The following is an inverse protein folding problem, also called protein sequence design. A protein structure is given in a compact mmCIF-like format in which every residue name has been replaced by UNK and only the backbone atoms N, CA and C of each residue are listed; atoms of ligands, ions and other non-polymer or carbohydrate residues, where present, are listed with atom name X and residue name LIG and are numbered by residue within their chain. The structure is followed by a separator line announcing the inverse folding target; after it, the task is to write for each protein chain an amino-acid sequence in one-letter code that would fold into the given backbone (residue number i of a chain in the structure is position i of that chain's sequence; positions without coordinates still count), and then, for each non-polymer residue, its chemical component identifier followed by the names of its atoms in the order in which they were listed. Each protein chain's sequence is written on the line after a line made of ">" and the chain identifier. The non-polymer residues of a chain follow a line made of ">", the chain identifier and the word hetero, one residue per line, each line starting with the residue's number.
data_IF_634476242570
#
_entry.id   IF_634476242570
#
_cell.length_a   1.000
_cell.length_b   1.000
_cell.length_c   1.000
_cell.angle_alpha   90.00
_cell.angle_beta   90.00
_cell.angle_gamma   90.00
#
_symmetry.space_group_name_H-M   'P 1'
#
loop_
_entity.id
_entity.type
_entity.pdbx_description
1 polymer ?
#
# COMPACT_ATOMS: atom_id res chain seq x y z
N UNK A 1 11.50 -1.12 16.70
CA UNK A 1 9.89 -1.27 15.92
C UNK A 1 10.43 -0.27 14.77
N UNK A 2 10.26 -0.64 13.28
CA UNK A 2 10.21 0.33 12.83
C UNK A 2 8.86 0.84 12.15
N UNK A 3 8.71 2.08 12.52
CA UNK A 3 7.93 3.34 11.99
C UNK A 3 7.16 2.77 10.73
N UNK A 4 5.92 2.51 10.71
CA UNK A 4 4.93 2.34 9.24
C UNK A 4 3.51 3.54 9.55
N UNK A 5 4.25 4.31 10.17
CA UNK A 5 2.73 5.09 10.44
C UNK A 5 2.63 6.69 9.13
N UNK A 6 3.69 6.59 8.15
CA UNK A 6 4.14 6.97 6.80
C UNK A 6 3.38 6.42 6.23
N UNK A 7 3.01 4.63 5.82
CA UNK A 7 2.55 4.13 5.05
C UNK A 7 1.15 3.90 5.48
N UNK A 8 0.78 3.60 6.22
CA UNK A 8 -0.93 3.69 6.79
C UNK A 8 -1.09 4.81 6.57
N UNK A 9 -0.60 6.17 7.05
CA UNK A 9 -1.30 7.79 6.36
C UNK A 9 -1.98 7.72 5.07
N UNK A 10 -0.46 7.36 4.48
CA UNK A 10 -0.70 7.41 3.00
C UNK A 10 -1.96 6.66 2.20
N UNK A 11 -1.96 5.45 2.91
CA UNK A 11 -2.78 4.45 2.49
C UNK A 11 -4.79 5.09 2.91
N UNK A 12 -4.24 5.29 4.26
CA UNK A 12 -6.04 5.85 4.20
C UNK A 12 -5.96 7.50 3.41
N UNK A 13 -4.54 8.33 3.18
CA UNK A 13 -5.11 9.10 2.66
C UNK A 13 -6.19 9.03 1.24
N UNK A 14 -5.24 8.11 0.85
CA UNK A 14 -5.46 7.38 -0.69
C UNK A 14 -7.46 7.15 -0.53
N UNK A 15 -7.63 6.43 0.09
CA UNK A 15 -8.89 5.91 0.61
C UNK A 15 -9.80 6.81 1.00
N UNK A 16 -9.27 7.99 1.69
CA UNK A 16 -10.52 9.54 1.83
C UNK A 16 -10.21 10.01 0.72
N UNK A 17 -10.11 10.19 0.36
CA UNK A 17 -9.97 11.47 -0.93
C UNK A 17 -9.78 11.06 -2.53
N UNK A 18 -10.05 9.46 -2.63
CA UNK A 18 -10.32 9.35 -3.96
C UNK A 18 -12.04 8.93 -3.85
N UNK A 19 -12.40 9.57 -4.72
CA UNK A 19 -14.36 9.78 -4.91
C UNK A 19 -14.66 9.01 -5.31
N UNK A 20 -16.09 7.78 -4.90
CA UNK A 20 -16.12 6.62 -4.50
C UNK A 20 -17.30 6.66 -5.95
N UNK A 21 -16.91 7.12 -7.03
CA UNK A 21 -17.72 7.00 -8.13
C UNK A 21 -18.27 5.58 -9.00
N UNK A 22 -17.62 4.66 -8.45
CA UNK A 22 -18.11 3.31 -8.95
C UNK A 22 -18.15 2.48 -7.66
N UNK A 23 -19.44 1.29 -7.24
CA UNK A 23 -19.35 0.33 -6.52
C UNK A 23 -17.72 -0.60 -6.44
N UNK A 24 -16.86 -0.71 -7.39
CA UNK A 24 -15.66 -1.03 -7.48
C UNK A 24 -14.75 -0.18 -6.76
N UNK A 25 -14.40 0.89 -6.96
CA UNK A 25 -13.99 2.17 -6.93
C UNK A 25 -13.91 1.79 -5.06
N UNK A 26 -14.80 2.27 -4.48
CA UNK A 26 -15.81 2.15 -3.44
C UNK A 26 -14.66 0.75 -2.54
N UNK A 27 -14.51 -0.01 -2.79
CA UNK A 27 -14.33 -1.76 -2.54
C UNK A 27 -12.90 -1.68 -2.44
N UNK A 28 -12.61 -1.03 -3.19
CA UNK A 28 -10.75 -0.79 -3.44
C UNK A 28 -10.11 0.31 -2.15
N UNK A 29 -10.81 1.63 -1.91
CA UNK A 29 -10.90 2.28 -1.01
C UNK A 29 -10.81 1.77 0.56
N UNK A 30 -12.25 0.71 0.69
CA UNK A 30 -12.71 -0.09 1.51
C UNK A 30 -10.93 -1.21 1.95
N UNK A 31 -10.43 -1.85 0.96
CA UNK A 31 -9.82 -2.10 1.24
C UNK A 31 -8.43 -2.03 1.03
N UNK A 32 -7.92 -0.27 1.14
CA UNK A 32 -7.02 0.41 1.38
C UNK A 32 -6.70 0.77 3.14
N UNK A 33 -8.42 0.95 3.46
CA UNK A 33 -8.72 0.90 4.82
C UNK A 33 -8.25 0.04 5.21
N UNK A 34 -8.92 -1.34 4.90
CA UNK A 34 -8.66 -2.72 5.86
C UNK A 34 -6.96 -2.75 6.29
N UNK A 35 -6.24 -2.75 4.96
CA UNK A 35 -4.53 -2.91 5.04
C UNK A 35 -4.06 -1.89 6.25
N UNK A 36 -4.44 -0.82 6.04
CA UNK A 36 -3.74 0.53 7.03
C UNK A 36 -4.12 -0.44 8.59
N UNK A 37 -5.70 -0.61 8.64
CA UNK A 37 -5.88 -0.86 10.21
C UNK A 37 -5.06 -1.98 10.53
N UNK A 38 -4.85 -3.47 9.35
CA UNK A 38 -4.35 -4.92 9.57
C UNK A 38 -2.22 -4.08 10.10
N UNK A 39 -1.84 -3.05 8.98
CA UNK A 39 -0.59 -3.30 9.23
C UNK A 39 -0.26 -2.03 10.65
N UNK A 40 -1.62 -1.72 11.23
CA UNK A 40 -1.68 -0.50 12.34
C UNK A 40 -1.57 -1.52 13.77
N UNK A 41 -2.16 -2.69 13.50
CA UNK A 41 -2.50 -3.80 14.63
C UNK A 41 -0.97 -4.93 14.02
N UNK A 42 -0.34 -5.45 13.21
CA UNK A 42 0.36 -6.19 12.85
C UNK A 42 2.08 -5.70 13.21
N UNK A 43 2.00 -4.26 12.96
CA UNK A 43 3.02 -3.50 12.42
C UNK A 43 4.05 -3.72 11.38
N UNK A 44 4.62 -4.70 11.12
CA UNK A 44 5.62 -4.88 9.35
C UNK A 44 4.89 -6.09 8.74
N UNK A 45 3.44 -6.58 8.71
CA UNK A 45 2.63 -7.31 7.79
C UNK A 45 1.12 -7.36 7.71
N UNK A 46 0.82 -7.94 6.70
CA UNK A 46 -0.65 -8.09 6.79
C UNK A 46 -0.98 -8.87 5.80
N UNK A 47 -2.02 -9.34 6.58
CA UNK A 47 -3.41 -10.77 5.94
C UNK A 47 -4.09 -10.20 4.44
N UNK A 48 -4.08 -11.03 3.69
CA UNK A 48 -5.28 -10.59 2.49
C UNK A 48 -5.91 -11.81 2.15
N UNK A 49 -7.34 -11.79 2.40
CA UNK A 49 -8.04 -12.70 2.21
C UNK A 49 -8.29 -13.47 0.87
N UNK A 50 -8.16 -14.76 0.18
CA UNK A 50 -7.90 -15.42 -0.81
C UNK A 50 -9.20 -14.61 -2.11
N UNK A 51 -10.34 -14.66 -1.59
CA UNK A 51 -11.06 -13.83 -2.34
C UNK A 51 -10.80 -12.31 -2.65
N UNK A 52 -10.04 -11.74 -1.82
CA UNK A 52 -9.67 -10.18 -1.91
C UNK A 52 -8.39 -9.37 -2.45
N UNK A 53 -7.40 -10.76 -2.71
CA UNK A 53 -6.21 -10.96 -3.29
C UNK A 53 -6.49 -9.39 -4.52
N UNK A 54 -7.19 -10.06 -5.70
CA UNK A 54 -7.37 -8.97 -7.20
C UNK A 54 -7.41 -7.76 -6.73
N UNK A 55 -8.59 -7.64 -5.73
CA UNK A 55 -9.14 -6.20 -5.15
C UNK A 55 -8.28 -5.25 -4.28
N UNK A 56 -7.37 -6.06 -3.41
CA UNK A 56 -5.62 -5.46 -2.50
C UNK A 56 -5.36 -5.13 -4.02
N UNK A 57 -4.36 -6.14 -4.70
CA UNK A 57 -3.60 -5.69 -5.73
C UNK A 57 -3.81 -4.66 -6.50
N UNK A 58 -4.94 -4.26 -7.00
CA UNK A 58 -5.67 -3.23 -8.03
C UNK A 58 -5.28 -1.81 -6.78
N UNK A 59 -6.25 -2.15 -6.21
CA UNK A 59 -6.35 -0.88 -4.91
C UNK A 59 -4.67 0.12 -4.60
N UNK A 60 -3.83 -1.31 -4.06
CA UNK A 60 -2.09 -1.20 -4.20
C UNK A 60 -1.89 -0.37 -5.46
N UNK A 61 -1.91 -0.87 -6.30
CA UNK A 61 -1.57 -0.34 -7.53
C UNK A 61 -2.06 1.02 -7.48
N UNK A 62 -3.48 1.49 -7.27
CA UNK A 62 -3.44 2.71 -7.86
C UNK A 62 -3.01 3.90 -6.93
N UNK A 63 -2.81 3.44 -5.16
CA UNK A 63 -2.02 4.02 -4.40
C UNK A 63 -0.61 4.13 -5.04
N UNK A 64 0.27 3.57 -5.96
CA UNK A 64 1.40 3.46 -6.70
C UNK A 64 1.71 4.84 -7.65
N UNK A 65 0.52 4.45 -7.96
CA UNK A 65 0.18 5.19 -9.53
C UNK A 65 -0.13 6.71 -8.82
N UNK A 66 -0.97 6.89 -7.78
CA UNK A 66 -1.44 8.31 -7.30
C UNK A 66 -0.05 8.53 -6.82
N UNK A 67 0.92 8.07 -5.76
CA UNK A 67 2.16 8.80 -5.28
C UNK A 67 2.84 9.08 -6.71
N UNK A 68 3.35 8.04 -7.63
CA UNK A 68 4.27 8.33 -8.39
C UNK A 68 3.68 9.58 -9.42
N UNK A 69 2.28 9.63 -9.65
CA UNK A 69 2.14 11.06 -10.83
C UNK A 69 1.92 12.55 -9.97
N UNK A 70 1.05 12.40 -8.43
CA UNK A 70 1.11 13.83 -8.12
C UNK A 70 1.96 13.79 -7.02
N UNK A 71 2.73 12.93 -5.96
CA UNK A 71 2.77 13.34 -4.54
C UNK A 71 4.28 13.35 -4.94
N UNK A 72 5.19 12.50 -5.51
CA UNK A 72 6.98 12.11 -5.64
C UNK A 72 7.07 13.70 -6.26
N UNK A 73 6.50 13.87 -7.24
CA UNK A 73 6.89 15.23 -8.30
C UNK A 73 7.05 16.59 -7.43
N UNK A 74 6.33 16.46 -6.61
CA UNK A 74 5.60 17.83 -5.43
C UNK A 74 6.96 17.64 -4.31
N UNK A 75 7.38 16.65 -3.74
CA UNK A 75 8.05 16.37 -2.77
C UNK A 75 9.56 16.42 -3.33
N UNK A 76 9.74 16.44 -4.58
CA UNK A 76 10.70 17.13 -5.26
C UNK A 76 10.81 18.31 -5.64
N UNK A 77 9.66 19.05 -6.32
CA UNK A 77 10.19 20.53 -6.60
C UNK A 77 10.69 21.13 -5.03
N UNK A 78 9.76 20.46 -3.79
CA UNK A 78 9.66 21.41 -3.22
C UNK A 78 11.27 21.06 -1.96
N UNK A 79 12.13 20.05 -2.64
CA UNK A 79 13.37 19.81 -2.34
C UNK A 79 13.33 19.14 -0.88
N UNK A 80 11.98 18.70 -0.38
CA UNK A 80 12.25 17.81 0.84
C UNK A 80 12.35 16.18 0.67
N UNK A 81 13.35 15.92 0.51
CA UNK A 81 14.61 14.74 0.71
C UNK A 81 13.83 13.73 1.25
N UNK A 82 13.38 13.80 2.73
CA UNK A 82 13.00 13.06 3.67
C UNK A 82 11.35 12.63 3.14
N UNK A 83 10.96 13.34 2.78
CA UNK A 83 9.46 13.26 1.86
C UNK A 83 9.51 12.37 0.84
N UNK A 84 10.36 12.83 -0.18
CA UNK A 84 10.65 12.09 -1.68
C UNK A 84 11.13 10.78 -0.92
N UNK A 85 11.92 10.29 -0.29
CA UNK A 85 12.11 8.74 -0.14
C UNK A 85 10.89 7.71 0.61
N UNK A 86 10.21 8.70 1.48
CA UNK A 86 9.12 7.97 2.00
C UNK A 86 8.40 7.68 1.03
N UNK A 87 8.24 8.69 -0.43
CA UNK A 87 6.84 8.26 -1.05
C UNK A 87 7.60 7.27 -2.04
N UNK A 88 8.78 7.23 -2.81
CA UNK A 88 9.60 6.53 -3.40
C UNK A 88 9.29 4.93 -2.77
N UNK A 89 9.56 4.40 -1.31
CA UNK A 89 9.63 3.63 -0.51
C UNK A 89 7.82 3.46 -0.63
N UNK A 90 7.03 4.12 -0.46
CA UNK A 90 5.68 3.94 -0.58
C UNK A 90 5.11 3.06 -1.51
N UNK A 91 5.78 3.55 -3.12
CA UNK A 91 5.50 3.08 -4.22
C UNK A 91 6.13 1.42 -5.03
N UNK A 92 7.15 1.59 -4.06
CA UNK A 92 8.06 0.70 -4.43
C UNK A 92 7.83 -0.88 -3.50
N UNK A 93 7.12 -0.51 -2.63
CA UNK A 93 6.57 -1.51 -1.73
C UNK A 93 5.32 -2.04 -1.92
N UNK A 94 4.83 -0.67 -2.72
CA UNK A 94 3.05 -1.19 -3.04
C UNK A 94 3.18 -1.81 -3.84
N UNK A 95 4.36 -1.57 -5.20
CA UNK A 95 4.15 -2.43 -6.47
C UNK A 95 4.62 -3.93 -6.05
N UNK A 96 5.64 -4.36 -4.92
CA UNK A 96 5.86 -5.71 -4.42
C UNK A 96 5.43 -5.84 -4.26
N UNK A 97 4.11 -5.57 -3.63
CA UNK A 97 3.04 -6.48 -2.74
C UNK A 97 2.20 -6.83 -3.78
N UNK A 98 1.71 -5.72 -5.04
CA UNK A 98 0.98 -6.09 -6.11
C UNK A 98 1.23 -7.51 -6.92
N UNK A 99 2.80 -7.38 -7.01
CA UNK A 99 3.55 -8.25 -8.19
C UNK A 99 3.58 -10.05 -6.76
N UNK A 100 3.59 -9.56 -5.71
CA UNK A 100 3.78 -10.70 -5.20
C UNK A 100 2.35 -10.74 -4.77
N UNK A 101 1.53 -10.83 -4.29
CA UNK A 101 -0.62 -10.48 -4.40
C UNK A 101 -1.05 -11.95 -5.61
N UNK A 102 -0.17 -10.94 -7.12
CA UNK A 102 -0.78 -11.31 -8.59
C UNK A 102 -0.62 -12.55 -8.96
N UNK A 103 0.87 -12.87 -8.40
CA UNK A 103 1.91 -14.36 -8.78
C UNK A 103 1.41 -15.05 -7.67
N UNK A 104 0.49 -14.90 -6.85
CA UNK A 104 0.19 -15.33 -5.52
C UNK A 104 -1.40 -16.33 -5.95
N UNK A 105 -1.94 -15.10 -6.21
CA UNK A 105 -3.61 -15.37 -6.76
C UNK A 105 -3.30 -16.21 -7.95
N UNK A 106 -2.84 -16.28 -8.81
CA UNK A 106 -2.33 -17.09 -10.33
C UNK A 106 -2.02 -18.70 -9.66
N UNK A 107 -1.40 -18.55 -8.38
CA UNK A 107 -0.74 -20.00 -8.51
C UNK A 107 -1.95 -20.94 -7.94
N UNK A 108 -2.55 -20.18 -6.78
CA UNK A 108 -3.66 -20.55 -5.80
C UNK A 108 -4.90 -20.66 -6.20
N UNK A 109 -5.33 -19.83 -7.59
CA UNK A 109 -6.28 -19.91 -8.15
C UNK A 109 -7.14 -18.76 -7.35
N UNK A 110 -6.84 -18.29 -6.49
CA UNK A 110 -7.76 -17.27 -5.78
C UNK A 110 -8.14 -18.19 -4.76
N UNK A 111 -7.14 -18.93 -3.79
CA UNK A 111 -7.95 -20.19 -3.13
C UNK A 111 -7.11 -19.90 -1.64
N UNK A 112 -6.07 -19.11 -1.52
CA UNK A 112 -5.54 -19.45 -0.30
C UNK A 112 -4.88 -17.77 -0.08
N UNK A 113 -5.05 -17.61 1.64
CA UNK A 113 -4.84 -15.89 1.82
C UNK A 113 -3.39 -16.03 1.80
N UNK A 114 -3.08 -14.82 1.35
CA UNK A 114 -1.77 -14.41 1.58
C UNK A 114 -0.99 -12.92 2.11
N UNK A 115 0.05 -13.42 2.80
CA UNK A 115 0.91 -12.36 4.05
C UNK A 115 1.27 -11.79 3.28
N UNK A 116 1.39 -10.35 3.16
CA UNK A 116 2.34 -9.28 2.81
C UNK A 116 3.57 -9.27 3.94
N UNK A 117 4.49 -9.09 3.82
CA UNK A 117 5.52 -8.78 4.77
C UNK A 117 6.04 -7.25 4.15
N UNK A 118 6.30 -6.35 5.19
CA UNK A 118 7.01 -5.13 4.76
C UNK A 118 8.05 -4.68 4.65
N UNK A 119 8.63 -4.39 3.78
CA UNK A 119 10.28 -4.03 3.93
C UNK A 119 10.36 -2.88 5.21
N UNK A 120 11.74 -2.32 5.87
CA UNK A 120 11.92 -1.32 6.93
C UNK A 120 11.59 -0.32 6.04
N UNK A 121 11.29 0.62 6.56
CA UNK A 121 10.68 1.97 6.20
C UNK A 121 11.59 3.19 6.09
N UNK A 122 12.14 4.42 5.20
CA UNK A 122 12.96 4.84 5.41
C UNK A 122 13.62 5.82 6.40
N UNK A 123 14.55 5.28 7.26
CA UNK A 123 14.75 6.00 8.62
C UNK A 123 14.43 5.18 9.35
N UNK A 124 14.22 3.91 9.35
CA UNK A 124 13.87 3.02 10.62
C UNK A 124 15.69 2.86 11.24
N UNK A 125 15.97 2.91 12.02
CA UNK A 125 16.95 2.70 12.60
C UNK A 125 17.33 1.21 13.16
N UNK A 126 18.47 0.45 12.37
CA UNK A 126 18.99 -0.91 12.53
C UNK A 126 19.06 -0.84 14.08
N UNK A 127 18.45 -2.12 14.68
CA UNK A 127 18.71 -2.06 16.33
C UNK A 127 20.00 -3.06 16.52
#
# INVERSE_FOLDING_TARGET
>A
MADYGFYIAQLRFVARTTDRVTPQVAEMMDELARIADAIAAEGYAFTVPAGRLRIAGRALAGVAGLMQKQILPEAVAAGNAAGEAQVRWTIDTSMEAVANITVHAELTGDGEDYRVILPPPPGAKAN
#
